data_IF_780251725374
#
_entry.id   IF_780251725374
#
_cell.length_a   1.000
_cell.length_b   1.000
_cell.length_c   1.000
_cell.angle_alpha   90.00
_cell.angle_beta   90.00
_cell.angle_gamma   90.00
#
_symmetry.space_group_name_H-M   'P 1'
#
loop_
_entity.id
_entity.type
_entity.pdbx_description
1 polymer ?
#
# COMPACT_ATOMS: atom_id res chain seq x y z
N UNK A 1 3.35 25.03 28.05
CA UNK A 1 3.16 24.93 28.00
C UNK A 1 2.83 23.42 27.84
N UNK A 2 3.21 23.53 27.59
CA UNK A 2 2.99 22.93 27.66
C UNK A 2 2.30 22.00 26.90
N UNK A 3 3.04 21.76 27.31
CA UNK A 3 2.49 21.21 26.58
C UNK A 3 2.03 20.80 26.69
N UNK A 4 1.63 20.77 26.52
CA UNK A 4 0.89 19.80 26.73
C UNK A 4 0.97 19.19 26.14
N UNK A 5 1.49 18.80 26.33
CA UNK A 5 1.16 17.85 25.75
C UNK A 5 1.16 17.20 25.83
N UNK A 6 1.46 17.53 25.54
CA UNK A 6 1.78 16.76 25.17
C UNK A 6 1.96 15.63 25.16
N UNK A 7 1.69 15.46 25.21
CA UNK A 7 2.56 14.88 24.49
C UNK A 7 2.29 13.46 24.54
N UNK A 8 2.37 13.57 24.00
CA UNK A 8 2.77 12.99 23.84
C UNK A 8 3.38 12.33 23.14
N UNK A 9 3.72 11.79 23.05
CA UNK A 9 4.27 11.75 22.54
C UNK A 9 4.61 10.40 22.05
N UNK A 10 4.52 10.12 21.95
CA UNK A 10 5.12 10.00 21.30
C UNK A 10 6.04 9.30 20.43
N UNK A 11 6.20 8.96 20.95
CA UNK A 11 7.67 8.63 20.37
C UNK A 11 8.35 9.77 19.48
N UNK A 12 8.34 9.72 19.26
CA UNK A 12 9.31 10.82 18.70
C UNK A 12 8.30 11.89 18.59
N UNK A 13 8.53 12.42 18.88
CA UNK A 13 8.12 12.98 18.33
C UNK A 13 8.24 14.70 18.28
N UNK A 14 8.54 14.60 17.26
CA UNK A 14 8.34 16.20 16.91
C UNK A 14 6.92 16.33 17.26
N UNK A 15 7.20 18.12 17.56
CA UNK A 15 6.24 18.79 18.28
C UNK A 15 6.00 19.67 17.54
N UNK A 16 5.10 19.69 16.49
CA UNK A 16 4.59 20.74 15.37
C UNK A 16 3.58 21.20 15.81
N UNK A 17 3.67 23.03 15.86
CA UNK A 17 2.35 23.56 16.71
C UNK A 17 1.23 23.76 15.65
N UNK A 18 1.69 23.46 14.47
CA UNK A 18 0.11 22.69 13.60
C UNK A 18 -0.12 21.34 13.21
N UNK A 19 -0.94 21.45 12.47
CA UNK A 19 -1.73 19.88 12.53
C UNK A 19 -1.16 19.69 10.86
N UNK A 20 -2.01 18.33 10.89
CA UNK A 20 -1.70 18.08 9.81
C UNK A 20 -2.37 18.62 8.28
N UNK A 21 -4.25 19.20 8.93
CA UNK A 21 -4.12 20.27 7.87
C UNK A 21 -3.94 20.89 7.69
N UNK A 22 -3.66 21.94 8.57
CA UNK A 22 -2.98 23.09 8.12
C UNK A 22 -1.79 23.00 6.99
N UNK A 23 -0.78 21.84 7.63
CA UNK A 23 0.12 21.68 6.85
C UNK A 23 -0.18 21.58 5.38
N UNK A 24 -1.31 20.29 4.88
CA UNK A 24 -1.58 19.57 3.71
C UNK A 24 -1.85 21.56 2.69
N UNK A 25 -3.05 21.85 3.77
CA UNK A 25 -2.92 23.26 3.36
C UNK A 25 -2.03 24.12 2.73
N UNK A 26 -1.29 24.57 3.56
CA UNK A 26 0.26 25.37 3.58
C UNK A 26 0.61 24.72 1.77
N UNK A 27 0.56 23.18 2.29
CA UNK A 27 1.89 23.10 1.01
C UNK A 27 0.84 23.12 -0.16
N UNK A 28 -0.80 22.41 -0.16
CA UNK A 28 -1.29 23.07 -1.74
C UNK A 28 -0.86 24.66 -2.14
N UNK A 29 -0.95 25.65 -0.92
CA UNK A 29 -0.83 27.06 -0.96
C UNK A 29 0.38 27.67 -1.67
N UNK A 30 1.81 26.59 -1.43
CA UNK A 30 2.85 26.58 -2.25
C UNK A 30 3.11 26.66 -3.66
N UNK A 31 1.77 25.93 -4.05
CA UNK A 31 1.89 25.89 -5.72
C UNK A 31 2.20 24.91 -6.33
N UNK A 32 3.28 23.85 -5.69
CA UNK A 32 3.72 23.10 -5.86
C UNK A 32 3.01 21.73 -6.35
N UNK A 33 1.41 21.79 -5.53
CA UNK A 33 0.79 20.77 -5.65
C UNK A 33 -0.38 21.47 -5.75
N UNK A 34 -1.81 20.49 -6.93
CA UNK A 34 -2.92 21.16 -6.98
C UNK A 34 -3.61 20.95 -5.97
N UNK A 35 -3.61 20.08 -4.99
CA UNK A 35 -5.07 19.74 -4.27
C UNK A 35 -4.41 19.11 -3.24
N UNK A 36 -5.18 18.79 -2.30
CA UNK A 36 -5.03 18.01 -0.55
C UNK A 36 -5.11 16.49 -1.08
N UNK A 37 -5.43 15.94 -2.00
CA UNK A 37 -5.33 14.43 -2.67
C UNK A 37 -3.90 14.34 -3.06
N UNK A 38 -3.14 15.41 -3.71
CA UNK A 38 -2.15 15.41 -4.66
C UNK A 38 -1.09 14.94 -3.40
N UNK A 39 -1.00 15.95 -2.37
CA UNK A 39 -0.11 16.20 -1.09
C UNK A 39 -0.38 14.60 -1.31
N UNK A 40 -1.58 13.80 0.05
CA UNK A 40 -1.63 12.76 0.11
C UNK A 40 -1.00 11.47 -0.70
N UNK A 41 -1.54 11.58 -1.72
CA UNK A 41 -0.66 10.73 -2.90
C UNK A 41 0.64 10.58 -3.06
N UNK A 42 1.17 11.98 -2.60
CA UNK A 42 2.81 12.00 -3.01
C UNK A 42 3.31 12.00 -1.62
N UNK A 43 3.03 11.86 -0.42
CA UNK A 43 3.05 11.66 0.68
C UNK A 43 3.09 9.82 1.25
N UNK A 44 2.13 9.57 0.83
CA UNK A 44 2.07 7.58 0.87
C UNK A 44 2.84 7.51 0.07
N UNK A 45 2.92 7.83 -1.28
CA UNK A 45 4.25 7.15 -2.06
C UNK A 45 5.27 7.31 -1.45
N UNK A 46 5.73 8.31 -0.77
CA UNK A 46 7.15 8.51 -0.13
C UNK A 46 6.89 7.54 1.05
N UNK A 47 5.86 7.29 1.64
CA UNK A 47 6.52 6.32 3.14
C UNK A 47 6.39 4.93 2.13
N UNK A 48 5.49 4.30 1.41
CA UNK A 48 6.03 3.35 0.90
C UNK A 48 7.45 3.35 0.18
N UNK A 49 7.75 3.99 -0.40
CA UNK A 49 9.02 3.74 -1.31
C UNK A 49 10.27 3.39 0.13
N UNK A 50 10.14 4.24 1.49
CA UNK A 50 10.88 4.30 2.67
C UNK A 50 10.42 3.11 3.45
N UNK A 51 9.67 2.38 3.01
CA UNK A 51 9.55 1.36 4.01
C UNK A 51 8.38 -0.01 3.59
N UNK A 52 9.47 -0.75 3.12
CA UNK A 52 9.06 -1.80 2.46
C UNK A 52 8.31 -2.75 3.33
N UNK A 53 8.30 -3.51 4.08
CA UNK A 53 7.93 -4.12 5.69
C UNK A 53 6.21 -2.96 5.34
N UNK A 54 6.44 -2.05 5.46
CA UNK A 54 4.61 -1.33 5.25
C UNK A 54 4.06 -1.71 3.68
N UNK A 55 4.80 -1.64 2.56
CA UNK A 55 4.17 -1.73 1.82
C UNK A 55 3.53 -3.56 1.21
N UNK A 56 4.50 -4.16 1.97
CA UNK A 56 3.82 -5.13 1.50
C UNK A 56 2.76 -5.50 2.56
N UNK A 57 2.70 -5.31 3.86
CA UNK A 57 1.35 -5.48 4.66
C UNK A 57 0.34 -4.34 4.06
N UNK A 58 0.63 -3.38 3.46
CA UNK A 58 -0.54 -2.95 2.21
C UNK A 58 -1.34 -3.44 1.57
N UNK A 59 -0.33 -4.62 0.68
CA UNK A 59 -0.61 -5.03 -0.40
C UNK A 59 -1.72 -6.45 0.07
N UNK A 60 -0.91 -6.97 1.23
CA UNK A 60 -1.74 -7.90 1.82
C UNK A 60 -3.11 -7.64 2.21
N UNK A 61 -3.22 -6.44 3.03
CA UNK A 61 -4.52 -6.03 3.50
C UNK A 61 -5.36 -5.75 2.38
N UNK A 62 -5.17 -5.14 1.02
CA UNK A 62 -5.62 -4.92 0.30
C UNK A 62 -6.27 -5.96 -0.71
N UNK A 63 -5.25 -6.92 -0.54
CA UNK A 63 -6.12 -8.81 -1.38
C UNK A 63 -6.73 -9.10 -0.68
N UNK A 64 -6.73 -9.37 0.70
CA UNK A 64 -7.35 -9.50 1.59
C UNK A 64 -8.72 -9.12 1.42
N UNK A 65 -9.09 -7.83 1.42
CA UNK A 65 -10.30 -7.25 1.19
C UNK A 65 -10.73 -6.95 -0.08
N UNK A 66 -10.24 -8.13 -1.33
CA UNK A 66 -10.62 -8.29 -2.30
C UNK A 66 -10.75 -6.61 -3.29
N UNK A 67 -10.16 -6.16 -2.72
CA UNK A 67 -9.91 -4.53 -3.23
C UNK A 67 -8.97 -4.69 -4.23
N UNK A 68 -8.26 -5.87 -4.46
CA UNK A 68 -6.96 -5.89 -5.53
C UNK A 68 -6.92 -7.06 -6.16
N UNK A 69 -6.42 -7.16 -6.88
CA UNK A 69 -6.47 -8.71 -7.38
C UNK A 69 -5.19 -9.39 -7.35
N UNK A 70 -4.38 -10.65 -7.45
CA UNK A 70 -3.80 -11.03 -6.68
C UNK A 70 -1.87 -10.57 -7.17
N UNK A 71 -2.68 -10.32 -8.66
CA UNK A 71 -1.40 -9.59 -9.49
C UNK A 71 -1.21 -8.41 -9.14
N UNK A 72 -2.38 -7.75 -8.81
CA UNK A 72 -1.90 -6.28 -8.00
C UNK A 72 -1.53 -6.19 -7.34
N UNK A 73 -1.63 -7.05 -6.10
CA UNK A 73 -1.38 -6.76 -4.76
C UNK A 73 0.21 -6.93 -4.85
N UNK A 74 0.34 -8.15 -5.88
CA UNK A 74 2.44 -8.34 -5.87
C UNK A 74 2.61 -6.98 -6.45
N UNK A 75 1.90 -6.10 -7.45
CA UNK A 75 2.95 -4.80 -7.61
C UNK A 75 3.14 -3.82 -7.12
N UNK A 76 1.95 -3.98 -5.78
CA UNK A 76 1.76 -2.85 -4.77
C UNK A 76 3.02 -3.15 -4.03
N UNK A 77 3.37 -4.72 -3.55
CA UNK A 77 4.21 -4.85 -3.14
C UNK A 77 5.51 -5.09 -3.63
N UNK A 78 5.31 -4.69 -4.53
CA UNK A 78 6.68 -4.23 -5.05
C UNK A 78 8.01 -5.78 -5.33
N UNK A 79 6.46 -6.77 -5.90
CA UNK A 79 7.82 -7.98 -6.10
C UNK A 79 6.84 -8.81 -7.27
N UNK A 80 7.30 -10.02 -7.51
CA UNK A 80 6.55 -10.67 -8.72
C UNK A 80 5.75 -11.31 -7.65
N UNK A 81 4.46 -11.95 -8.75
CA UNK A 81 2.89 -12.71 -8.24
C UNK A 81 3.45 -14.07 -7.51
N UNK A 82 4.78 -14.49 -8.01
CA UNK A 82 5.44 -16.18 -7.36
C UNK A 82 5.57 -15.87 -6.41
N UNK A 83 6.27 -14.88 -5.67
CA UNK A 83 7.07 -13.97 -4.69
C UNK A 83 5.85 -13.77 -3.48
N UNK A 84 4.67 -13.30 -3.99
CA UNK A 84 3.79 -12.58 -3.31
C UNK A 84 3.11 -13.44 -2.92
N UNK A 85 2.75 -14.91 -3.30
CA UNK A 85 1.81 -16.28 -3.55
C UNK A 85 2.59 -16.69 -2.44
N UNK A 86 4.09 -17.18 -2.35
CA UNK A 86 4.69 -17.67 -1.87
C UNK A 86 4.42 -17.25 -0.14
N UNK A 87 4.76 -15.68 -0.11
CA UNK A 87 4.32 -14.93 1.21
C UNK A 87 3.18 -15.46 2.01
N UNK A 88 2.06 -15.14 0.94
CA UNK A 88 0.72 -15.38 1.47
C UNK A 88 0.19 -16.99 1.78
N UNK A 89 1.11 -18.10 1.20
CA UNK A 89 1.13 -18.93 1.62
C UNK A 89 1.95 -19.35 3.35
N UNK A 90 2.84 -18.70 3.38
CA UNK A 90 3.81 -18.79 4.44
C UNK A 90 3.17 -18.44 5.28
N UNK A 91 1.92 -17.21 5.13
CA UNK A 91 1.05 -16.67 6.31
C UNK A 91 -0.36 -17.56 6.70
N UNK A 92 -0.53 -18.08 5.57
CA UNK A 92 -1.76 -19.25 6.01
C UNK A 92 -2.96 -18.18 4.96
N UNK A 93 -2.42 -17.57 4.14
CA UNK A 93 -3.66 -16.73 3.61
C UNK A 93 -4.18 -16.87 2.37
N UNK A 94 -5.53 -17.72 2.11
CA UNK A 94 -6.15 -18.12 1.22
C UNK A 94 -5.63 -17.46 0.04
N UNK A 95 -5.80 -18.10 -1.11
CA UNK A 95 -5.28 -17.66 -2.50
C UNK A 95 -6.52 -17.96 -3.16
N UNK A 96 -7.79 -17.70 -3.69
CA UNK A 96 -8.59 -17.43 -4.36
C UNK A 96 -8.22 -17.35 -6.18
N UNK A 97 -7.77 -18.01 -6.53
CA UNK A 97 -7.19 -17.67 -7.98
C UNK A 97 -8.35 -17.32 -9.07
N UNK A 98 -9.56 -18.07 -8.83
CA UNK A 98 -10.42 -18.26 -9.91
C UNK A 98 -11.27 -17.14 -9.98
N UNK A 99 -10.94 -15.85 -9.17
CA UNK A 99 -11.83 -14.74 -9.11
C UNK A 99 -11.21 -14.33 -10.39
N UNK A 100 -10.13 -14.69 -10.96
CA UNK A 100 -9.45 -13.88 -11.97
C UNK A 100 -9.44 -14.51 -13.34
N UNK A 101 -10.59 -15.30 -13.68
CA UNK A 101 -10.97 -15.80 -15.21
C UNK A 101 -10.10 -15.25 -16.12
N UNK A 102 -10.78 -13.91 -16.19
CA UNK A 102 -10.25 -13.05 -17.70
C UNK A 102 -9.33 -12.92 -17.91
N UNK A 103 -8.12 -12.18 -16.94
CA UNK A 103 -6.86 -12.37 -17.08
C UNK A 103 -5.78 -13.47 -17.06
N UNK A 104 -6.61 -14.40 -15.71
CA UNK A 104 -5.77 -15.76 -15.79
C UNK A 104 -5.72 -16.61 -17.39
N UNK A 105 -7.06 -16.44 -17.89
CA UNK A 105 -7.37 -17.25 -18.80
C UNK A 105 -6.48 -16.75 -20.42
N UNK A 106 -6.11 -16.10 -20.19
CA UNK A 106 -4.93 -15.38 -21.06
C UNK A 106 -3.64 -15.81 -21.23
N UNK A 107 -3.17 -15.72 -20.12
CA UNK A 107 -0.95 -16.32 -20.19
C UNK A 107 -1.40 -16.84 -18.93
N UNK A 108 -2.03 -16.74 -17.71
CA UNK A 108 -2.03 -17.64 -16.45
C UNK A 108 -2.39 -19.00 -16.52
N UNK A 109 -3.11 -19.22 -17.44
CA UNK A 109 -3.98 -20.67 -17.16
C UNK A 109 -2.60 -21.43 -17.51
N UNK A 110 -2.47 -21.36 -18.89
CA UNK A 110 -1.56 -22.41 -19.37
C UNK A 110 -0.28 -22.40 -18.56
N UNK A 111 -0.12 -21.17 -17.69
CA UNK A 111 1.36 -21.55 -16.88
C UNK A 111 0.54 -22.66 -15.42
N UNK A 112 -0.43 -22.61 -15.10
CA UNK A 112 -1.14 -23.24 -14.09
C UNK A 112 -1.49 -24.33 -14.33
N UNK A 113 -2.01 -25.37 -15.64
CA UNK A 113 -2.43 -25.82 -15.55
C UNK A 113 -1.84 -26.11 -16.74
N UNK A 114 -0.60 -26.07 -16.34
CA UNK A 114 -0.20 -26.17 -17.82
C UNK A 114 0.02 -25.30 -18.61
N UNK A 115 -0.77 -25.18 -17.87
CA UNK A 115 -0.74 -24.80 -18.10
C UNK A 115 -0.73 -24.07 -18.30
N UNK A 116 -1.07 -25.31 -18.23
CA UNK A 116 -1.84 -25.02 -18.30
C UNK A 116 -1.61 -24.58 -18.43
N UNK A 117 -1.30 -25.18 -18.73
CA UNK A 117 -1.69 -24.83 -19.08
C UNK A 117 -0.93 -25.17 -19.01
#
# INVERSE_FOLDING_TARGET
>A
MRIKGNHINIGTKVNYPTNVDQEVESLVRTGLYKNRDEVISDAIRNLLLNNKPLRLELAINLFRSDEVSLGRAAEIAGMDRWRFQDILFERQIPVLVEAEPAEMMDEDIELFFGKAR
#
